data_IF_408094795614
#
_entry.id   IF_408094795614
#
_cell.length_a   1.000
_cell.length_b   1.000
_cell.length_c   1.000
_cell.angle_alpha   90.00
_cell.angle_beta   90.00
_cell.angle_gamma   90.00
#
_symmetry.space_group_name_H-M   'P 1'
#
loop_
_entity.id
_entity.type
_entity.pdbx_description
1 polymer ?
#
# COMPACT_ATOMS: atom_id res chain seq x y z
N UNK A 1 0.05 -30.48 -7.17
CA UNK A 1 1.23 -29.47 -8.39
C UNK A 1 1.76 -28.39 -7.48
N UNK A 2 3.21 -27.83 -7.71
CA UNK A 2 3.46 -26.48 -7.57
C UNK A 2 4.02 -26.12 -8.67
N UNK A 3 3.85 -24.44 -8.61
CA UNK A 3 4.01 -23.77 -9.54
C UNK A 3 5.34 -23.05 -9.20
N UNK A 4 6.43 -23.15 -10.45
CA UNK A 4 7.66 -22.53 -10.65
C UNK A 4 7.73 -21.12 -11.36
N UNK A 5 7.93 -20.17 -10.30
CA UNK A 5 7.14 -18.81 -10.96
C UNK A 5 6.01 -18.45 -10.99
N UNK A 6 5.88 -17.22 -12.01
CA UNK A 6 4.66 -16.45 -12.05
C UNK A 6 4.76 -15.60 -13.52
N UNK A 7 4.43 -16.07 -14.34
CA UNK A 7 4.38 -15.42 -15.70
C UNK A 7 6.37 -14.56 -15.93
N UNK A 8 7.18 -15.58 -15.67
CA UNK A 8 8.69 -15.18 -15.97
C UNK A 8 9.04 -14.84 -16.85
N UNK A 9 7.72 -15.03 -18.12
CA UNK A 9 8.39 -15.12 -19.61
C UNK A 9 7.98 -13.55 -20.39
N UNK A 10 7.16 -13.01 -19.27
CA UNK A 10 6.71 -11.61 -19.41
C UNK A 10 8.30 -11.15 -19.35
N UNK A 11 9.00 -11.21 -18.27
CA UNK A 11 10.18 -10.50 -17.62
C UNK A 11 11.29 -10.47 -18.85
N UNK A 12 11.40 -9.31 -19.05
CA UNK A 12 12.94 -9.41 -20.61
C UNK A 12 14.20 -9.56 -19.92
N UNK A 13 14.35 -10.24 -18.68
CA UNK A 13 15.62 -10.99 -17.91
C UNK A 13 15.61 -11.51 -19.09
N UNK A 14 14.99 -13.27 -19.23
CA UNK A 14 14.84 -14.17 -19.58
C UNK A 14 16.29 -14.96 -19.15
N UNK A 15 16.55 -14.94 -18.03
CA UNK A 15 17.95 -15.57 -17.13
C UNK A 15 17.37 -17.35 -16.75
N UNK A 16 17.87 -17.90 -17.71
CA UNK A 16 17.59 -19.61 -17.89
C UNK A 16 18.24 -20.33 -17.09
N UNK A 17 19.47 -19.84 -16.57
CA UNK A 17 20.01 -19.87 -15.18
C UNK A 17 19.06 -20.04 -13.96
N UNK A 18 18.71 -19.17 -13.74
CA UNK A 18 17.87 -18.52 -12.28
C UNK A 18 16.47 -19.65 -12.37
N UNK A 19 15.98 -19.66 -13.18
CA UNK A 19 14.44 -20.38 -13.64
C UNK A 19 14.67 -22.45 -13.40
N UNK A 20 16.12 -22.35 -13.73
CA UNK A 20 16.60 -24.11 -14.21
C UNK A 20 16.53 -24.11 -12.13
N UNK A 21 17.59 -23.34 -11.93
CA UNK A 21 17.97 -23.38 -10.50
C UNK A 21 17.05 -23.37 -9.14
N UNK A 22 16.07 -22.76 -9.77
CA UNK A 22 14.58 -22.41 -8.60
C UNK A 22 13.83 -23.75 -9.01
N UNK A 23 13.90 -24.05 -10.44
CA UNK A 23 13.13 -25.40 -10.40
C UNK A 23 14.20 -27.17 -9.82
N UNK A 24 15.45 -26.97 -9.54
CA UNK A 24 16.17 -27.79 -9.04
C UNK A 24 16.01 -28.25 -7.19
N UNK A 25 15.81 -26.60 -7.50
CA UNK A 25 15.83 -26.21 -5.74
C UNK A 25 14.29 -26.68 -4.84
N UNK A 26 13.24 -26.48 -5.68
CA UNK A 26 11.62 -27.25 -5.92
C UNK A 26 12.17 -28.37 -5.50
N UNK A 27 12.85 -29.45 -6.38
CA UNK A 27 12.49 -30.57 -6.28
C UNK A 27 13.78 -31.06 -5.16
N UNK A 28 14.40 -30.41 -4.90
CA UNK A 28 15.29 -31.21 -3.84
C UNK A 28 14.31 -30.90 -2.54
N UNK A 29 13.79 -29.98 -2.18
CA UNK A 29 12.77 -29.70 -1.20
C UNK A 29 11.37 -29.73 -1.37
N UNK A 30 10.79 -30.57 -1.99
CA UNK A 30 9.22 -31.17 -2.46
C UNK A 30 9.35 -32.56 -2.57
N UNK A 31 8.07 -33.27 -2.37
CA UNK A 31 8.77 -34.93 -2.05
C UNK A 31 8.46 -35.63 -3.84
N UNK A 32 9.28 -36.25 -4.13
CA UNK A 32 9.56 -36.49 -5.78
C UNK A 32 8.10 -36.36 -6.42
N UNK A 33 7.33 -37.18 -5.80
CA UNK A 33 6.21 -37.34 -6.68
C UNK A 33 5.08 -35.73 -6.80
N UNK A 34 5.46 -34.62 -6.99
CA UNK A 34 4.88 -33.46 -7.16
C UNK A 34 5.05 -33.23 -8.34
N UNK A 35 4.06 -32.65 -9.27
CA UNK A 35 4.49 -32.31 -10.81
C UNK A 35 4.36 -30.74 -10.22
N UNK A 36 5.56 -30.45 -10.65
CA UNK A 36 5.87 -28.97 -10.85
C UNK A 36 5.45 -27.93 -12.60
N UNK A 37 5.30 -27.15 -12.38
CA UNK A 37 4.45 -26.83 -13.41
C UNK A 37 4.91 -24.73 -13.50
N UNK A 38 4.89 -24.07 -14.51
CA UNK A 38 4.97 -22.85 -14.86
C UNK A 38 3.92 -22.20 -15.05
N UNK A 39 3.34 -20.62 -15.31
CA UNK A 39 2.28 -20.44 -15.68
C UNK A 39 2.87 -19.29 -16.38
N UNK A 40 2.58 -18.98 -18.25
CA UNK A 40 2.61 -18.00 -18.45
C UNK A 40 1.28 -17.76 -19.13
N UNK A 41 1.90 -15.85 -19.88
CA UNK A 41 0.46 -15.83 -21.23
C UNK A 41 0.87 -16.13 -22.14
N UNK A 42 -0.10 -16.35 -23.25
CA UNK A 42 -0.51 -16.67 -24.38
C UNK A 42 0.64 -15.39 -25.70
N UNK A 43 1.38 -15.08 -25.67
CA UNK A 43 2.07 -14.13 -26.17
C UNK A 43 3.27 -15.01 -27.68
N UNK A 44 3.45 -14.86 -28.60
CA UNK A 44 4.11 -15.72 -29.42
C UNK A 44 5.42 -15.17 -29.16
N UNK A 45 5.87 -14.18 -29.16
CA UNK A 45 7.62 -14.00 -29.22
C UNK A 45 8.46 -14.42 -27.93
N UNK A 46 7.54 -14.35 -27.00
CA UNK A 46 8.57 -14.40 -25.50
C UNK A 46 8.54 -15.80 -25.15
N UNK A 47 8.12 -16.75 -25.83
CA UNK A 47 7.72 -18.35 -25.54
C UNK A 47 9.34 -19.24 -25.28
N UNK A 48 10.27 -18.27 -25.73
CA UNK A 48 11.52 -19.33 -25.58
C UNK A 48 12.23 -19.24 -24.10
N UNK A 49 11.58 -17.93 -23.05
CA UNK A 49 12.40 -17.52 -21.98
C UNK A 49 11.77 -17.96 -21.14
N UNK A 50 10.91 -19.11 -20.62
CA UNK A 50 10.28 -20.14 -19.35
C UNK A 50 9.93 -21.02 -19.60
N UNK A 51 10.21 -21.62 -20.58
CA UNK A 51 10.47 -23.21 -20.53
C UNK A 51 11.35 -24.08 -19.83
N UNK A 52 11.37 -24.86 -18.96
CA UNK A 52 11.92 -25.88 -17.75
C UNK A 52 11.98 -27.36 -18.28
N UNK A 53 12.96 -27.78 -18.78
CA UNK A 53 13.19 -29.25 -19.52
C UNK A 53 12.62 -30.17 -17.57
N UNK A 54 11.47 -30.42 -17.90
CA UNK A 54 10.54 -31.51 -17.02
C UNK A 54 9.87 -30.83 -15.87
N UNK A 55 9.35 -29.74 -15.93
CA UNK A 55 8.27 -28.59 -15.51
C UNK A 55 7.23 -28.97 -17.20
N UNK A 56 6.25 -29.01 -16.44
CA UNK A 56 4.92 -28.81 -17.39
C UNK A 56 4.70 -26.70 -17.33
N UNK A 57 4.45 -26.50 -18.52
CA UNK A 57 4.03 -25.45 -18.90
C UNK A 57 2.65 -25.59 -19.00
N UNK A 58 2.23 -23.84 -18.59
CA UNK A 58 0.53 -24.17 -18.43
C UNK A 58 0.16 -22.41 -18.48
N UNK A 59 -0.58 -22.35 -19.59
CA UNK A 59 -1.55 -20.83 -19.64
C UNK A 59 -2.50 -20.15 -18.84
N UNK A 60 -2.14 -19.05 -18.20
CA UNK A 60 -3.29 -18.67 -17.85
C UNK A 60 -3.81 -17.60 -19.24
N UNK A 61 -5.09 -17.52 -19.49
CA UNK A 61 -6.10 -16.93 -20.13
C UNK A 61 -7.27 -15.92 -19.25
N UNK A 62 -7.70 -14.63 -20.21
CA UNK A 62 -8.49 -13.93 -19.96
C UNK A 62 -9.77 -13.87 -20.68
N UNK A 63 -10.77 -13.74 -20.41
CA UNK A 63 -11.99 -14.27 -21.11
C UNK A 63 -12.67 -13.91 -22.75
N UNK A 64 -11.35 -12.98 -22.73
CA UNK A 64 -11.48 -11.99 -24.49
C UNK A 64 -10.02 -12.38 -25.59
N UNK A 65 -9.81 -13.10 -24.83
CA UNK A 65 -8.09 -14.06 -25.33
C UNK A 65 -8.77 -14.42 -26.37
N UNK A 66 -8.18 -14.31 -27.97
CA UNK A 66 -8.81 -14.85 -29.28
C UNK A 66 -8.32 -16.53 -29.08
N UNK A 67 -8.72 -17.39 -29.60
CA UNK A 67 -9.24 -18.77 -29.47
C UNK A 67 -8.33 -19.14 -30.13
N UNK A 68 -7.90 -18.80 -31.67
CA UNK A 68 -7.02 -18.31 -32.17
C UNK A 68 -5.57 -18.69 -32.10
N UNK A 69 -5.17 -18.44 -30.90
CA UNK A 69 -3.92 -17.83 -30.00
C UNK A 69 -3.54 -19.56 -30.00
N UNK A 70 -4.32 -20.56 -29.78
CA UNK A 70 -4.70 -21.73 -28.91
C UNK A 70 -4.10 -22.77 -29.93
N UNK A 71 -3.98 -22.70 -31.55
CA UNK A 71 -4.09 -23.36 -32.33
C UNK A 71 -2.13 -22.87 -33.10
N UNK A 72 -1.62 -21.67 -32.78
CA UNK A 72 -0.42 -21.54 -32.92
C UNK A 72 0.58 -22.17 -32.05
N UNK A 73 -0.05 -21.88 -30.56
CA UNK A 73 0.88 -23.01 -29.30
C UNK A 73 1.37 -24.33 -29.73
N UNK A 74 0.41 -24.86 -30.09
CA UNK A 74 0.66 -25.97 -30.68
C UNK A 74 1.63 -26.73 -31.79
N UNK A 75 1.80 -25.26 -32.53
CA UNK A 75 2.95 -25.89 -33.62
C UNK A 75 4.48 -25.61 -33.12
N UNK A 76 4.71 -24.07 -32.15
CA UNK A 76 6.02 -23.77 -31.55
C UNK A 76 6.88 -25.05 -30.79
N UNK A 77 5.87 -25.08 -30.06
CA UNK A 77 6.16 -26.56 -29.03
C UNK A 77 6.26 -27.85 -28.96
N UNK A 78 7.27 -28.34 -30.28
CA UNK A 78 7.39 -29.81 -30.76
C UNK A 78 7.42 -30.54 -29.57
N UNK A 79 7.90 -30.06 -27.85
CA UNK A 79 7.94 -31.44 -27.28
C UNK A 79 7.00 -31.00 -26.28
N UNK A 80 6.19 -30.04 -25.93
CA UNK A 80 4.79 -29.95 -25.42
C UNK A 80 3.54 -30.92 -25.84
N UNK A 81 3.75 -31.29 -27.35
CA UNK A 81 2.79 -31.78 -27.89
C UNK A 81 2.39 -33.31 -26.67
N UNK A 82 3.23 -33.85 -26.00
CA UNK A 82 3.48 -35.03 -25.07
C UNK A 82 2.57 -34.70 -24.11
N UNK A 83 2.35 -33.12 -23.60
CA UNK A 83 1.70 -32.78 -21.76
C UNK A 83 0.56 -32.66 -21.76
N UNK A 84 -0.37 -32.76 -21.43
CA UNK A 84 -1.72 -32.18 -21.25
C UNK A 84 -2.30 -30.98 -21.06
N UNK A 85 -2.19 -30.26 -22.17
CA UNK A 85 -3.13 -29.08 -22.19
C UNK A 85 -4.08 -28.16 -20.96
N UNK A 86 -3.54 -27.86 -19.90
CA UNK A 86 -4.21 -27.14 -18.82
C UNK A 86 -3.94 -25.82 -18.93
N UNK A 87 -5.61 -25.03 -18.83
CA UNK A 87 -5.88 -23.86 -18.77
C UNK A 87 -6.04 -23.57 -17.22
N UNK A 88 -5.04 -22.47 -16.46
CA UNK A 88 -5.61 -22.08 -15.19
C UNK A 88 -6.33 -20.88 -15.45
N UNK A 89 -7.57 -21.00 -14.82
CA UNK A 89 -8.36 -20.11 -14.85
C UNK A 89 -7.83 -18.87 -13.65
N UNK A 90 -7.60 -17.82 -13.56
CA UNK A 90 -7.49 -16.73 -12.97
C UNK A 90 -8.57 -16.21 -12.12
N UNK A 91 -9.15 -17.36 -11.17
CA UNK A 91 -9.66 -16.72 -9.39
C UNK A 91 -8.46 -17.41 -8.73
N UNK A 92 -7.43 -17.19 -8.84
CA UNK A 92 -6.54 -17.42 -7.83
C UNK A 92 -7.35 -15.80 -6.86
N UNK A 93 -7.60 -16.55 -5.37
CA UNK A 93 -7.68 -15.77 -4.29
C UNK A 93 -6.30 -16.10 -3.72
N UNK A 94 -5.18 -15.80 -3.87
CA UNK A 94 -4.07 -15.86 -2.98
C UNK A 94 -4.75 -15.72 -1.53
N UNK A 95 -4.66 -16.98 -0.78
CA UNK A 95 -5.68 -16.40 0.79
C UNK A 95 -3.49 -16.33 0.67
N UNK A 96 -3.13 -15.77 1.19
CA UNK A 96 -1.78 -15.79 2.10
C UNK A 96 -2.09 -15.80 3.47
N UNK A 97 -2.18 -16.73 3.70
CA UNK A 97 -2.48 -17.01 5.74
C UNK A 97 -0.77 -15.81 5.59
N UNK A 98 -0.79 -15.20 5.94
CA UNK A 98 0.08 -14.41 6.83
C UNK A 98 0.85 -15.05 7.87
N UNK A 99 1.80 -16.16 7.06
CA UNK A 99 3.10 -16.80 8.07
C UNK A 99 3.86 -15.28 8.77
N UNK A 100 3.63 -14.63 9.40
CA UNK A 100 4.55 -13.58 10.23
C UNK A 100 5.97 -14.10 10.36
N UNK A 101 6.62 -13.64 8.80
CA UNK A 101 7.92 -13.65 9.01
C UNK A 101 8.48 -12.43 8.70
N UNK A 102 9.47 -12.29 10.23
CA UNK A 102 9.77 -10.66 10.30
C UNK A 102 10.57 -10.17 9.20
N UNK A 103 10.05 -9.50 8.07
CA UNK A 103 10.68 -8.59 7.52
C UNK A 103 10.27 -7.32 7.58
N UNK A 104 11.34 -5.69 7.89
CA UNK A 104 10.69 -4.85 8.75
C UNK A 104 9.49 -4.49 7.62
N UNK A 105 8.55 -4.11 7.90
CA UNK A 105 7.65 -3.03 7.41
C UNK A 105 7.50 -1.64 7.72
N UNK A 106 7.48 -0.76 6.95
CA UNK A 106 7.89 0.79 7.44
C UNK A 106 6.90 1.32 6.45
N UNK A 107 5.75 2.24 7.00
CA UNK A 107 4.79 3.37 6.98
C UNK A 107 4.44 3.85 7.97
N UNK A 108 3.40 5.36 7.29
CA UNK A 108 3.93 6.79 8.39
C UNK A 108 2.63 7.18 8.95
N UNK A 109 2.70 7.06 10.33
CA UNK A 109 1.96 8.43 11.18
C UNK A 109 2.50 9.14 12.06
N UNK A 110 2.69 10.37 12.18
CA UNK A 110 2.99 11.39 12.59
C UNK A 110 2.66 11.35 14.15
N UNK A 111 3.21 10.93 15.32
CA UNK A 111 3.37 11.01 16.37
C UNK A 111 4.21 12.23 16.97
N UNK A 112 3.41 13.42 17.28
CA UNK A 112 4.13 14.13 17.79
C UNK A 112 4.64 14.09 19.05
N UNK A 113 6.44 13.83 19.02
CA UNK A 113 7.00 13.79 20.01
C UNK A 113 7.89 14.73 20.16
N UNK A 114 8.20 15.59 21.41
CA UNK A 114 9.24 16.39 21.73
C UNK A 114 9.92 16.43 21.65
N UNK A 115 11.21 17.46 20.97
CA UNK A 115 13.07 17.50 20.63
C UNK A 115 13.46 17.02 19.25
N UNK A 116 12.38 16.96 18.29
CA UNK A 116 13.44 17.04 17.23
C UNK A 116 13.32 17.99 16.36
N UNK A 117 14.57 18.99 16.26
CA UNK A 117 14.49 19.92 15.13
C UNK A 117 14.11 19.77 14.14
N UNK A 118 13.01 19.93 13.45
CA UNK A 118 12.79 20.38 12.07
C UNK A 118 13.58 20.95 10.82
N UNK A 119 13.60 20.75 9.90
CA UNK A 119 14.21 21.39 9.00
C UNK A 119 14.11 23.15 8.69
N UNK A 120 15.03 24.10 9.07
CA UNK A 120 14.51 25.08 9.42
C UNK A 120 14.78 26.06 7.75
N UNK A 121 13.89 26.40 7.24
CA UNK A 121 13.94 27.61 6.15
C UNK A 121 13.49 28.94 6.40
N UNK A 122 14.28 30.13 5.98
CA UNK A 122 14.49 31.40 6.04
C UNK A 122 13.41 32.27 5.48
N UNK A 123 12.96 31.91 4.16
CA UNK A 123 12.22 32.54 2.92
C UNK A 123 11.44 31.29 2.49
N UNK A 124 10.04 31.88 2.60
CA UNK A 124 9.28 31.37 1.41
C UNK A 124 9.93 31.19 -0.37
N UNK A 125 8.71 30.44 -1.09
CA UNK A 125 9.84 29.99 -2.57
C UNK A 125 8.73 28.79 -2.91
N UNK A 126 9.41 28.46 -4.21
CA UNK A 126 9.06 27.31 -5.00
C UNK A 126 9.42 26.22 -4.75
N UNK A 127 9.07 25.16 -3.57
CA UNK A 127 9.89 23.99 -3.24
C UNK A 127 9.72 22.97 -4.63
N UNK A 128 10.62 22.31 -4.92
CA UNK A 128 10.81 21.06 -5.58
C UNK A 128 11.45 19.95 -5.39
N UNK A 129 11.00 18.68 -5.73
CA UNK A 129 11.34 17.41 -5.38
C UNK A 129 11.49 16.74 -6.68
N UNK A 130 12.37 16.70 -6.98
CA UNK A 130 12.74 16.15 -8.38
C UNK A 130 12.00 14.79 -8.41
N UNK A 131 12.75 13.97 -7.62
CA UNK A 131 12.36 12.57 -7.49
C UNK A 131 11.92 11.72 -6.76
N UNK A 132 10.30 11.74 -6.08
CA UNK A 132 9.96 10.66 -5.30
C UNK A 132 9.37 9.78 -5.49
N UNK A 133 8.86 9.19 -4.83
CA UNK A 133 7.79 8.18 -4.19
C UNK A 133 6.92 7.65 -3.27
N UNK A 134 5.83 7.26 -2.92
CA UNK A 134 4.62 7.87 -4.23
C UNK A 134 4.39 9.16 -3.88
N UNK A 135 3.47 9.57 -2.83
CA UNK A 135 3.41 11.06 -2.55
C UNK A 135 3.96 11.67 -1.42
N UNK A 136 3.99 12.85 -1.40
CA UNK A 136 4.91 14.07 -0.35
C UNK A 136 3.39 14.61 0.06
N UNK A 137 3.11 14.81 1.13
CA UNK A 137 2.58 15.90 2.20
C UNK A 137 3.27 17.11 2.38
N UNK A 138 3.17 18.07 1.95
CA UNK A 138 4.12 19.48 2.51
C UNK A 138 3.61 20.07 3.51
N UNK A 139 4.21 20.70 4.70
CA UNK A 139 3.82 20.95 5.99
C UNK A 139 5.06 22.27 5.88
N UNK A 140 4.30 23.65 6.28
CA UNK A 140 4.98 24.59 6.89
C UNK A 140 4.74 25.19 8.01
N UNK A 141 5.45 25.15 9.09
CA UNK A 141 5.46 25.45 10.61
C UNK A 141 3.95 24.49 11.05
N UNK A 142 3.55 23.20 11.13
CA UNK A 142 2.98 22.84 11.20
C UNK A 142 1.40 22.48 10.25
N UNK A 143 1.54 23.75 9.25
CA UNK A 143 0.21 24.16 8.23
C UNK A 143 0.24 23.41 6.68
N UNK A 144 -0.32 22.91 6.75
CA UNK A 144 -0.70 21.94 5.13
C UNK A 144 -0.46 22.87 3.77
N UNK A 145 0.31 22.83 2.71
CA UNK A 145 0.79 23.39 1.85
C UNK A 145 0.40 22.67 0.90
N UNK A 146 -0.14 21.85 0.90
CA UNK A 146 -0.01 20.79 -0.55
C UNK A 146 -0.34 19.80 -0.28
N UNK A 147 0.10 18.47 -1.35
CA UNK A 147 0.27 17.42 -1.76
C UNK A 147 0.93 17.01 -3.01
N UNK A 148 2.32 16.99 -3.41
CA UNK A 148 2.91 16.28 -4.48
C UNK A 148 2.32 14.72 -5.09
N UNK A 149 2.10 14.43 -5.86
CA UNK A 149 1.81 13.04 -6.62
C UNK A 149 2.98 12.84 -7.58
N UNK A 150 4.08 12.00 -7.63
CA UNK A 150 4.74 11.00 -8.67
C UNK A 150 3.96 10.34 -9.50
N UNK A 151 2.74 9.75 -8.91
CA UNK A 151 1.83 9.57 -10.50
C UNK A 151 0.55 9.33 -9.16
N UNK A 152 -0.78 10.08 -10.56
CA UNK A 152 -2.13 9.30 -9.90
C UNK A 152 -2.67 9.91 -10.64
N UNK A 153 -3.74 9.00 -11.48
CA UNK A 153 -4.27 8.69 -12.62
C UNK A 153 -3.53 10.05 -13.96
N UNK A 154 -3.96 11.53 -14.26
CA UNK A 154 -3.69 12.32 -15.18
C UNK A 154 -2.37 13.31 -14.60
N UNK A 155 -2.48 12.81 -13.02
CA UNK A 155 -1.86 14.06 -12.13
C UNK A 155 -0.40 13.87 -11.52
N UNK A 156 0.47 14.39 -11.97
CA UNK A 156 1.74 14.46 -12.09
C UNK A 156 2.75 15.53 -11.27
N UNK A 157 2.67 15.95 -10.31
CA UNK A 157 3.70 17.09 -10.34
C UNK A 157 4.98 16.98 -9.27
N UNK A 158 6.11 18.06 -8.82
CA UNK A 158 7.05 18.05 -8.59
C UNK A 158 7.31 19.32 -7.51
N UNK A 159 6.60 20.46 -7.90
CA UNK A 159 6.90 21.58 -7.10
C UNK A 159 5.56 21.89 -6.51
N UNK A 160 5.68 23.02 -5.48
CA UNK A 160 4.69 23.70 -4.80
C UNK A 160 5.55 24.94 -4.13
N UNK A 161 4.40 25.61 -4.12
CA UNK A 161 5.04 27.31 -3.73
C UNK A 161 4.24 27.04 -2.29
N UNK A 162 5.81 27.68 -1.37
CA UNK A 162 5.29 27.58 0.25
C UNK A 162 4.74 29.07 0.48
N UNK A 163 3.87 29.42 1.41
CA UNK A 163 3.24 30.29 1.68
C UNK A 163 3.32 30.80 3.12
N UNK A 164 2.71 32.14 3.37
CA UNK A 164 2.81 32.37 4.78
C UNK A 164 4.06 32.01 5.85
N UNK A 165 5.17 31.84 5.52
CA UNK A 165 6.66 31.94 6.09
C UNK A 165 6.36 33.29 6.96
N UNK A 166 6.85 33.07 8.31
CA UNK A 166 6.87 33.91 9.34
C UNK A 166 8.46 34.41 9.24
N UNK A 167 8.61 35.62 10.24
CA UNK A 167 10.29 36.12 9.66
C UNK A 167 10.75 35.25 10.58
N UNK A 168 12.21 34.90 10.05
CA UNK A 168 13.06 34.06 10.64
C UNK A 168 12.95 32.27 10.53
N UNK A 169 13.26 31.65 11.58
CA UNK A 169 12.81 30.36 11.33
C UNK A 169 11.76 29.97 11.30
N UNK A 170 11.54 29.03 9.81
CA UNK A 170 10.37 28.31 9.61
C UNK A 170 10.41 26.69 9.95
N UNK A 171 9.68 26.03 10.01
CA UNK A 171 9.71 24.51 10.21
C UNK A 171 9.18 23.84 8.86
N UNK A 172 10.18 23.30 7.99
CA UNK A 172 9.52 22.86 6.50
C UNK A 172 9.80 21.09 7.35
N UNK A 173 8.35 20.59 7.01
CA UNK A 173 8.02 19.05 7.02
C UNK A 173 7.14 18.65 5.76
N UNK A 174 8.22 17.32 5.57
CA UNK A 174 7.67 16.72 4.45
C UNK A 174 6.94 15.50 5.10
N UNK A 175 6.27 14.79 4.71
CA UNK A 175 5.90 13.41 5.17
C UNK A 175 5.29 12.45 3.74
N UNK A 176 5.98 11.60 3.37
CA UNK A 176 6.40 10.63 2.10
C UNK A 176 5.04 9.38 2.39
N UNK A 177 4.32 9.28 1.61
CA UNK A 177 3.62 8.48 1.66
C UNK A 177 3.79 6.90 0.72
N UNK A 178 3.88 5.79 1.16
CA UNK A 178 4.60 4.88 -0.10
C UNK A 178 2.97 3.80 0.06
N UNK A 179 2.16 4.49 -1.30
CA UNK A 179 1.14 3.71 -1.75
C UNK A 179 1.56 1.92 -2.00
N UNK A 180 2.31 2.12 -2.33
CA UNK A 180 3.07 -0.15 -2.17
C UNK A 180 3.49 0.11 -3.50
N UNK A 181 4.75 -1.14 -3.51
CA UNK A 181 5.05 -1.21 -4.82
C UNK A 181 4.85 -2.02 -5.53
N UNK A 182 5.44 -1.29 -6.79
CA UNK A 182 4.42 -1.76 -8.25
C UNK A 182 4.69 -3.61 -8.11
N UNK A 183 3.94 -4.30 -8.31
CA UNK A 183 4.11 -5.81 -8.49
C UNK A 183 3.85 -5.86 -9.58
N UNK A 184 4.52 -5.21 -10.74
CA UNK A 184 4.49 -5.43 -12.24
C UNK A 184 6.69 -5.64 -12.17
N UNK A 185 5.98 -6.46 -13.15
CA UNK A 185 7.69 -7.35 -13.81
C UNK A 185 8.92 -6.39 -13.35
N UNK A 186 8.87 -5.48 -13.48
CA UNK A 186 9.81 -4.48 -13.19
C UNK A 186 9.78 -3.58 -11.95
N UNK A 187 9.49 -3.88 -10.58
CA UNK A 187 9.30 -3.08 -9.73
C UNK A 187 10.78 -2.00 -9.01
N UNK A 188 9.86 -0.59 -9.02
CA UNK A 188 11.07 0.28 -8.62
C UNK A 188 11.05 -0.09 -6.82
N UNK A 189 11.88 -0.56 -6.76
CA UNK A 189 12.66 -1.10 -5.12
C UNK A 189 12.49 0.37 -4.66
N UNK A 190 12.96 1.04 -4.86
CA UNK A 190 13.22 2.51 -4.33
C UNK A 190 11.91 3.62 -3.97
N UNK A 191 12.09 3.75 -2.66
CA UNK A 191 10.55 4.47 -2.46
C UNK A 191 11.50 5.91 -1.72
N UNK A 192 10.17 7.17 -1.00
CA UNK A 192 10.66 7.99 -0.40
C UNK A 192 10.84 9.40 -1.35
N UNK A 193 11.53 9.98 -1.27
CA UNK A 193 12.78 11.38 -1.76
C UNK A 193 14.03 10.55 -2.42
N UNK A 194 14.19 10.29 -3.93
CA UNK A 194 15.22 9.63 -4.20
C UNK A 194 16.05 10.49 -4.57
N UNK A 195 15.60 12.12 -4.58
CA UNK A 195 16.67 13.08 -5.16
C UNK A 195 17.13 14.46 -4.45
N UNK A 196 18.00 15.22 -4.09
CA UNK A 196 17.71 16.52 -3.36
C UNK A 196 16.34 17.19 -4.18
N UNK A 197 16.13 17.69 -2.72
CA UNK A 197 15.26 18.68 -2.15
C UNK A 197 15.48 20.37 -2.47
N UNK A 198 14.63 21.00 -3.53
CA UNK A 198 15.04 22.54 -3.99
C UNK A 198 14.14 23.45 -3.24
N UNK A 199 14.72 24.70 -3.13
CA UNK A 199 13.89 25.83 -2.70
C UNK A 199 14.39 26.68 -3.47
N UNK A 200 13.89 27.46 -4.51
CA UNK A 200 14.64 28.69 -5.12
C UNK A 200 15.79 28.01 -5.77
N UNK A 201 15.55 27.14 -6.81
CA UNK A 201 16.81 26.25 -6.67
C UNK A 201 17.93 25.99 -6.28
N UNK A 202 17.53 26.49 -4.86
CA UNK A 202 18.81 25.86 -3.74
C UNK A 202 18.37 24.86 -3.04
N UNK A 203 19.83 24.07 -3.10
CA UNK A 203 19.17 22.62 -2.37
C UNK A 203 19.29 22.82 -0.67
N UNK A 204 18.35 22.32 -0.52
CA UNK A 204 17.79 22.12 0.71
C UNK A 204 19.19 21.11 1.48
N UNK A 205 19.26 21.13 2.64
CA UNK A 205 20.68 20.17 3.19
C UNK A 205 20.42 19.77 4.90
N UNK A 206 21.00 18.70 5.45
CA UNK A 206 20.97 18.57 6.51
C UNK A 206 19.25 17.70 7.36
N UNK A 207 18.83 17.23 6.79
CA UNK A 207 17.29 16.82 6.41
C UNK A 207 17.84 15.72 7.59
N UNK A 208 16.72 15.77 8.18
CA UNK A 208 16.25 14.68 9.68
C UNK A 208 15.05 13.61 9.18
N UNK A 209 15.60 12.49 8.77
CA UNK A 209 14.36 11.60 8.21
C UNK A 209 14.38 10.97 9.28
N UNK A 210 13.17 10.36 9.87
CA UNK A 210 12.45 9.33 10.58
C UNK A 210 11.41 8.48 9.82
N UNK A 211 11.70 7.51 10.50
CA UNK A 211 10.59 6.64 10.15
C UNK A 211 9.50 7.07 10.88
N UNK A 212 8.63 6.77 10.30
CA UNK A 212 7.06 6.99 11.33
C UNK A 212 6.32 5.50 10.79
N UNK A 213 6.36 5.07 11.61
CA UNK A 213 6.08 3.12 11.71
C UNK A 213 4.47 3.07 12.57
N UNK A 214 3.61 2.63 11.22
CA UNK A 214 2.06 2.37 12.41
C UNK A 214 2.81 0.71 13.14
N UNK A 215 3.75 -0.31 12.35
CA UNK A 215 3.89 -1.23 12.80
C UNK A 215 5.12 -1.69 14.25
N UNK A 216 5.92 -1.21 14.17
CA UNK A 216 6.76 -0.45 15.13
C UNK A 216 6.66 0.32 16.61
N UNK A 217 5.15 0.92 16.39
CA UNK A 217 4.75 1.54 17.53
C UNK A 217 4.05 -0.05 18.28
N UNK A 218 4.18 -1.14 17.52
CA UNK A 218 3.56 -2.62 17.64
C UNK A 218 2.20 -2.79 18.27
N UNK A 219 1.26 -2.09 17.26
CA UNK A 219 0.14 -1.97 17.55
C UNK A 219 -0.56 -3.81 17.67
N UNK A 220 0.06 -4.44 16.62
CA UNK A 220 -0.32 -5.82 16.78
C UNK A 220 0.38 -6.19 18.33
N UNK A 221 1.39 -5.36 19.02
CA UNK A 221 1.47 -6.04 20.13
C UNK A 221 0.53 -5.15 20.92
N UNK A 222 -0.17 -5.96 21.60
CA UNK A 222 -1.66 -5.29 22.70
C UNK A 222 -0.94 -4.05 23.73
N UNK A 223 0.60 -4.96 24.32
CA UNK A 223 1.05 -3.96 25.31
C UNK A 223 1.34 -2.79 25.03
N UNK A 224 1.12 -2.07 23.48
CA UNK A 224 1.30 -0.35 22.86
C UNK A 224 0.58 -0.25 22.08
N UNK A 225 -0.46 -1.27 21.85
CA UNK A 225 -1.99 -0.33 21.72
C UNK A 225 -2.38 0.29 22.99
N UNK A 226 -2.20 -0.56 23.81
CA UNK A 226 -2.89 0.18 24.83
C UNK A 226 -2.03 1.36 25.59
N UNK A 227 -0.91 1.26 25.44
CA UNK A 227 0.08 2.79 25.95
C UNK A 227 -0.65 3.70 24.95
N UNK A 228 -0.24 3.38 23.81
CA UNK A 228 -1.02 4.89 22.37
C UNK A 228 -2.53 4.85 22.90
N UNK A 229 -3.60 4.45 23.60
CA UNK A 229 -5.13 4.56 23.83
C UNK A 229 -4.44 5.49 25.25
N UNK A 230 -3.78 5.20 26.30
CA UNK A 230 -3.68 5.62 27.38
C UNK A 230 -3.35 7.33 27.07
N UNK A 231 -1.83 7.52 25.97
CA UNK A 231 -1.59 8.72 25.49
C UNK A 231 -2.69 9.45 24.86
N UNK A 232 -3.55 8.85 24.23
CA UNK A 232 -4.77 9.54 23.37
C UNK A 232 -5.61 10.06 24.64
N UNK A 233 -6.08 9.16 25.64
CA UNK A 233 -6.95 9.66 26.08
C UNK A 233 -6.72 11.19 26.78
N UNK A 234 -4.84 11.39 27.19
CA UNK A 234 -4.56 12.68 27.82
C UNK A 234 -4.79 13.52 27.04
N UNK A 235 -4.43 13.03 25.47
CA UNK A 235 -3.94 13.75 24.58
C UNK A 235 -5.26 15.43 24.72
N UNK A 236 -5.07 16.46 24.31
CA UNK A 236 -6.28 17.41 24.23
C UNK A 236 -6.92 17.60 23.31
N UNK A 237 -8.32 18.15 23.30
CA UNK A 237 -9.02 17.81 22.12
C UNK A 237 -9.15 18.95 21.02
N UNK A 238 -8.73 19.07 19.99
CA UNK A 238 -8.60 20.06 19.34
C UNK A 238 -9.24 20.80 18.46
N UNK A 239 -9.98 22.00 19.03
CA UNK A 239 -10.26 22.87 17.82
C UNK A 239 -9.76 23.41 16.88
N UNK A 240 -10.54 23.25 15.57
CA UNK A 240 -10.04 23.26 14.01
C UNK A 240 -9.02 22.49 13.58
N UNK A 241 -9.45 21.40 13.71
CA UNK A 241 -8.65 20.02 12.92
C UNK A 241 -7.98 20.52 11.68
N UNK A 242 -6.68 20.54 11.80
CA UNK A 242 -5.86 19.88 11.13
C UNK A 242 -5.08 18.77 10.48
N UNK A 243 -4.75 19.33 9.00
CA UNK A 243 -4.20 17.88 8.48
C UNK A 243 -2.46 17.61 8.20
N UNK A 244 -1.94 16.54 8.99
CA UNK A 244 -3.32 15.33 8.97
C UNK A 244 -3.16 15.40 10.42
N UNK A 245 -4.17 14.54 10.91
CA UNK A 245 -5.22 13.61 11.85
C UNK A 245 -5.04 12.67 12.34
N UNK A 246 -4.95 12.86 13.84
CA UNK A 246 -5.21 11.06 14.35
C UNK A 246 -7.14 11.30 15.25
N UNK A 247 -7.33 10.64 14.47
CA UNK A 247 -8.72 10.54 15.18
C UNK A 247 -9.17 9.12 16.21
N UNK A 248 -9.92 8.98 17.39
CA UNK A 248 -10.14 8.45 18.40
C UNK A 248 -11.50 8.02 18.49
N UNK A 249 -12.16 6.86 18.78
CA UNK A 249 -13.71 6.89 18.61
C UNK A 249 -13.69 5.45 19.17
N UNK A 250 -14.71 5.20 20.08
CA UNK A 250 -15.24 4.02 20.24
C UNK A 250 -16.56 3.22 19.70
N UNK A 251 -16.62 1.72 19.71
CA UNK A 251 -17.57 1.40 19.52
C UNK A 251 -18.35 0.04 20.39
N UNK A 252 -19.37 0.39 20.75
CA UNK A 252 -19.90 -0.64 21.39
C UNK A 252 -21.00 -1.35 21.54
N UNK A 253 -20.14 -2.68 21.33
CA UNK A 253 -21.36 -3.81 20.49
C UNK A 253 -21.84 -4.96 21.67
N UNK A 254 -23.30 -4.92 22.08
CA UNK A 254 -24.29 -5.55 23.05
C UNK A 254 -24.45 -6.86 22.63
N UNK A 255 -24.01 -7.05 22.18
CA UNK A 255 -24.03 -8.57 21.34
C UNK A 255 -22.56 -8.99 20.93
N UNK A 256 -22.42 -10.62 20.13
CA UNK A 256 -21.25 -10.97 19.66
C UNK A 256 -21.39 -10.38 17.90
N UNK A 257 -20.21 -9.90 17.58
CA UNK A 257 -19.46 -9.23 16.72
C UNK A 257 -20.03 -10.63 15.57
N UNK A 258 -20.45 -9.34 14.03
CA UNK A 258 -20.28 -10.15 13.12
C UNK A 258 -19.93 -9.42 11.99
N UNK A 259 -19.27 -9.79 10.80
CA UNK A 259 -19.16 -9.35 9.59
C UNK A 259 -19.85 -7.67 9.06
N UNK A 260 -18.90 -6.83 9.21
CA UNK A 260 -19.83 -5.78 8.36
C UNK A 260 -18.42 -5.34 7.53
N UNK A 261 -19.02 -3.78 7.26
CA UNK A 261 -18.11 -2.77 6.33
C UNK A 261 -18.02 -1.45 7.32
N UNK A 262 -16.96 -0.51 7.14
CA UNK A 262 -16.57 0.37 7.64
C UNK A 262 -16.90 1.53 6.73
N UNK A 263 -17.80 2.17 6.50
CA UNK A 263 -18.13 3.34 5.61
C UNK A 263 -17.73 4.21 6.10
N UNK A 264 -16.26 4.92 5.17
CA UNK A 264 -15.49 5.91 5.01
C UNK A 264 -15.91 7.07 4.51
N UNK A 265 -17.03 6.81 3.77
CA UNK A 265 -17.54 8.00 3.07
C UNK A 265 -17.60 9.51 3.93
N UNK A 266 -16.72 10.72 3.23
CA UNK A 266 -17.14 11.97 3.71
C UNK A 266 -15.67 12.36 4.83
N UNK A 267 -14.82 11.26 4.51
CA UNK A 267 -13.01 11.36 5.25
C UNK A 267 -12.51 11.41 4.04
N UNK A 268 -11.38 12.00 3.87
CA UNK A 268 -10.43 12.50 2.38
C UNK A 268 -9.95 11.39 2.47
N UNK A 269 -8.61 11.09 3.09
CA UNK A 269 -7.50 9.41 2.53
C UNK A 269 -7.22 9.32 4.30
N UNK A 270 -8.15 8.30 4.28
CA UNK A 270 -7.54 7.45 5.79
C UNK A 270 -6.87 6.42 5.60
N UNK A 271 -6.20 6.23 6.72
CA UNK A 271 -5.70 4.66 7.17
C UNK A 271 -6.23 4.16 8.20
N UNK A 272 -7.33 2.96 8.43
CA UNK A 272 -8.18 2.96 9.68
C UNK A 272 -7.34 1.31 10.53
N UNK A 273 -7.65 1.49 12.06
CA UNK A 273 -7.26 0.61 12.96
C UNK A 273 -8.76 0.51 14.04
N UNK A 274 -8.90 -0.67 14.19
CA UNK A 274 -9.92 -1.19 15.16
C UNK A 274 -9.49 -2.70 15.74
N UNK A 275 -9.52 -2.51 16.98
CA UNK A 275 -9.00 -3.11 18.57
C UNK A 275 -7.29 -3.44 18.36
N UNK A 276 -6.57 -3.15 17.19
CA UNK A 276 -5.16 -3.11 16.54
C UNK A 276 -5.23 -3.63 15.52
N UNK A 277 -6.29 -3.85 14.80
CA UNK A 277 -6.27 -4.28 13.32
C UNK A 277 -5.58 -3.33 12.55
N UNK A 278 -4.73 -3.28 11.16
CA UNK A 278 -5.39 -2.43 10.64
C UNK A 278 -6.27 -2.93 9.56
N UNK A 279 -7.28 -1.96 8.68
CA UNK A 279 -8.44 -2.57 8.36
C UNK A 279 -8.38 -2.29 6.82
N UNK A 280 -7.12 -1.66 6.42
CA UNK A 280 -6.85 -0.65 5.13
C UNK A 280 -6.95 0.52 4.97
N UNK A 281 -7.16 1.25 4.00
CA UNK A 281 -7.05 2.44 3.37
C UNK A 281 -8.15 2.65 2.59
N UNK A 282 -9.09 3.89 3.02
CA UNK A 282 -9.56 4.33 2.00
C UNK A 282 -9.21 5.41 1.19
N UNK A 283 -10.02 5.82 0.45
CA UNK A 283 -9.20 7.31 -0.68
C UNK A 283 -10.51 7.76 -1.40
N UNK A 284 -11.17 8.74 -1.07
CA UNK A 284 -12.11 9.87 -1.14
C UNK A 284 -12.56 10.06 -3.07
N UNK A 285 -11.37 10.34 -3.52
CA UNK A 285 -11.27 11.02 -4.74
C UNK A 285 -10.91 9.71 -5.59
N UNK A 286 -10.23 8.77 -5.23
CA UNK A 286 -9.80 7.83 -6.38
C UNK A 286 -10.77 6.52 -6.33
N UNK A 287 -11.85 6.00 -5.71
CA UNK A 287 -12.39 5.23 -5.40
C UNK A 287 -11.77 3.91 -6.15
N UNK A 288 -12.86 2.82 -6.92
CA UNK A 288 -14.43 3.13 -6.52
C UNK A 288 -14.55 2.08 -5.06
N UNK A 289 -13.54 1.92 -4.35
CA UNK A 289 -14.07 1.31 -3.15
C UNK A 289 -14.30 2.21 -1.85
N UNK A 290 -15.38 2.22 -1.84
CA UNK A 290 -16.31 2.87 -0.20
C UNK A 290 -16.07 2.53 1.09
N UNK A 291 -15.96 1.45 1.21
CA UNK A 291 -15.78 0.99 2.32
C UNK A 291 -15.29 -0.32 2.32
N UNK A 292 -14.49 -0.33 3.90
CA UNK A 292 -13.88 -1.33 4.40
C UNK A 292 -14.25 -2.68 4.69
N UNK A 293 -13.71 -3.38 4.50
CA UNK A 293 -14.04 -5.08 4.97
C UNK A 293 -13.73 -5.12 6.41
N UNK A 294 -14.39 -5.11 7.47
CA UNK A 294 -14.60 -5.56 9.17
C UNK A 294 -14.51 -6.91 9.54
N UNK A 295 -13.70 -7.57 9.83
CA UNK A 295 -14.31 -8.61 10.18
C UNK A 295 -14.23 -8.85 11.45
N UNK A 296 -14.98 -9.95 11.76
CA UNK A 296 -15.71 -10.01 13.15
C UNK A 296 -14.70 -10.42 14.19
N UNK A 297 -13.63 -10.73 13.70
CA UNK A 297 -12.93 -11.56 14.39
C UNK A 297 -11.77 -10.35 15.25
N UNK A 298 -11.93 -9.20 14.26
CA UNK A 298 -11.28 -7.69 14.61
C UNK A 298 -12.19 -7.39 16.04
N UNK A 299 -13.43 -7.77 16.30
CA UNK A 299 -14.11 -6.93 16.92
C UNK A 299 -14.37 -7.83 18.40
N UNK A 300 -14.62 -7.07 19.26
CA UNK A 300 -15.59 -7.78 20.82
C UNK A 300 -16.61 -7.62 21.02
N UNK A 301 -17.48 -8.41 21.88
CA UNK A 301 -18.17 -7.49 22.91
C UNK A 301 -18.00 -6.72 23.64
N UNK A 302 -18.57 -5.62 23.88
CA UNK A 302 -18.33 -4.33 24.76
C UNK A 302 -17.25 -3.52 23.24
N UNK A 303 -16.98 -2.79 24.28
CA UNK A 303 -15.96 -1.48 24.05
C UNK A 303 -15.09 -1.95 22.59
N UNK A 304 -14.82 -1.70 21.67
CA UNK A 304 -13.62 -1.53 20.72
C UNK A 304 -13.22 -0.30 20.27
N UNK A 305 -11.81 0.10 20.29
CA UNK A 305 -11.51 0.92 20.10
C UNK A 305 -10.81 1.02 18.41
N UNK A 306 -11.01 2.21 17.84
CA UNK A 306 -10.99 2.66 16.26
C UNK A 306 -9.94 4.00 16.44
N UNK A 307 -9.52 3.87 15.98
CA UNK A 307 -8.10 4.87 15.11
C UNK A 307 -8.21 5.18 13.55
N UNK A 308 -8.49 6.52 13.34
CA UNK A 308 -8.40 7.05 12.19
C UNK A 308 -7.61 7.84 11.84
N UNK A 309 -6.50 7.83 10.98
CA UNK A 309 -5.63 8.83 10.53
C UNK A 309 -6.09 9.09 8.90
N UNK A 310 -5.71 10.25 9.36
CA UNK A 310 -6.63 11.50 8.09
C UNK A 310 -5.30 12.01 7.53
N UNK A 311 -5.35 11.81 6.11
CA UNK A 311 -4.36 12.88 5.81
C UNK A 311 -4.17 13.89 5.04
N UNK A 312 -5.88 13.89 3.88
CA UNK A 312 -6.62 15.12 3.20
C UNK A 312 -7.04 16.27 3.79
N UNK A 313 -8.00 14.94 5.12
CA UNK A 313 -8.63 16.16 5.92
C UNK A 313 -10.54 15.64 5.60
N UNK A 314 -10.96 15.99 6.62
CA UNK A 314 -12.03 15.16 6.68
C UNK A 314 -13.88 15.97 6.68
N UNK A 315 -13.86 16.51 5.28
CA UNK A 315 -14.91 18.11 4.14
C UNK A 315 -16.36 17.39 5.07
N UNK A 316 -16.96 15.96 5.03
CA UNK A 316 -17.84 15.58 4.92
C UNK A 316 -18.64 14.33 6.37
N UNK A 317 -16.97 14.03 6.86
CA UNK A 317 -17.25 13.13 7.74
C UNK A 317 -17.33 13.73 9.23
N UNK A 318 -16.08 15.00 10.10
CA UNK A 318 -16.40 16.15 10.37
C UNK A 318 -17.51 17.28 10.50
N UNK A 319 -18.00 17.70 11.28
CA UNK A 319 -18.35 19.51 11.26
C UNK A 319 -17.62 19.75 12.91
N UNK A 320 -18.03 20.74 12.95
CA UNK A 320 -17.70 21.89 14.24
C UNK A 320 -16.83 21.17 15.58
N UNK A 321 -18.06 20.28 15.86
CA UNK A 321 -18.26 19.31 17.39
C UNK A 321 -18.13 18.18 17.15
N UNK A 322 -18.15 17.12 16.29
CA UNK A 322 -17.74 15.67 16.24
C UNK A 322 -17.71 15.14 14.92
N UNK A 323 -17.11 14.11 14.79
CA UNK A 323 -16.76 13.21 13.57
C UNK A 323 -17.83 12.29 13.89
N UNK A 324 -17.89 11.30 12.40
CA UNK A 324 -18.76 10.14 12.30
C UNK A 324 -18.21 9.43 11.88
N UNK A 325 -18.26 8.03 11.87
CA UNK A 325 -17.61 6.78 10.66
C UNK A 325 -18.95 6.13 11.06
N UNK A 326 -19.16 5.22 9.87
CA UNK A 326 -20.62 4.64 10.03
C UNK A 326 -20.70 3.12 9.99
N UNK A 327 -21.11 2.28 10.23
CA UNK A 327 -20.92 0.76 9.89
C UNK A 327 -22.26 0.03 8.77
N UNK A 328 -21.79 -0.39 7.29
CA UNK A 328 -23.04 -0.91 7.02
C UNK A 328 -22.51 -2.30 6.51
N UNK A 329 -24.17 -3.00 5.99
CA UNK A 329 -24.32 -4.94 6.47
C UNK A 329 -23.40 -5.02 5.15
N UNK A 330 -23.32 -4.40 4.01
CA UNK A 330 -22.41 -4.69 2.40
C UNK A 330 -21.90 -3.55 1.98
N UNK A 331 -20.82 -3.90 1.20
CA UNK A 331 -19.49 -3.23 1.07
C UNK A 331 -20.52 -2.28 -0.33
N UNK A 332 -19.78 -0.85 -0.31
CA UNK A 332 -20.45 0.05 -1.48
C UNK A 332 -18.85 0.29 -2.21
N UNK A 333 -18.97 0.13 -3.61
CA UNK A 333 -18.20 0.88 -4.73
C UNK A 333 -19.14 1.20 -5.55
N UNK A 334 -18.24 2.54 -5.96
CA UNK A 334 -18.29 3.65 -7.03
C UNK A 334 -17.85 3.60 -8.21
N UNK A 335 -18.67 3.18 -9.12
CA UNK A 335 -17.55 3.05 -10.25
C UNK A 335 -17.81 4.08 -11.23
#
# INVERSE_FOLDING_TARGET
>A
MAQIEHYYRLTRICDRLYILDLANLAKKYIVNDIVLYSVDVSIMPFMRCGLVPGILSTNEMQPNSDANAITLLAQVDHESVRNPYLATTGFGQASERFVHRKNHFENTARLQYENNKLHAITTCGQLNISRYADHAYIYLNGEFQGTLYAKMAEIHNNTIDLTNCKSGSNNLEILVEITGRSHTMYPSISKGIQEPVFLNDNILVSWKSCQVSFETTGLNDVANYGKILNQIQNIQKVDNIKQPALFYGTLNLPNDPVDTYVDARGWGKVFITVNNYNINRYWSTEGPQQTLFLPSEFLQKGTNSILIYELEGAPNACNQSSCTLKFTKAPVFSY
#
